data_IF_102670529112
#
_entry.id   IF_102670529112
#
_cell.length_a   1.000
_cell.length_b   1.000
_cell.length_c   1.000
_cell.angle_alpha   90.00
_cell.angle_beta   90.00
_cell.angle_gamma   90.00
#
_symmetry.space_group_name_H-M   'P 1'
#
loop_
_entity.id
_entity.type
_entity.pdbx_description
1 polymer ?
#
# COMPACT_ATOMS: atom_id res chain seq x y z
N UNK A 1 -8.39 33.86 -6.94
CA UNK A 1 -6.91 34.11 -6.81
C UNK A 1 -7.17 33.59 -5.04
N UNK A 2 -8.23 33.71 -4.34
CA UNK A 2 -8.27 32.94 -2.74
C UNK A 2 -8.29 31.34 -3.18
N UNK A 3 -9.05 30.69 -4.21
CA UNK A 3 -8.95 29.15 -4.00
C UNK A 3 -7.28 28.72 -4.13
N UNK A 4 -6.73 28.82 -4.80
CA UNK A 4 -5.51 28.59 -5.24
C UNK A 4 -4.58 28.84 -4.53
N UNK A 5 -4.28 29.86 -3.29
CA UNK A 5 -4.18 29.83 -2.25
C UNK A 5 -4.33 28.80 -1.15
N UNK A 6 -5.60 28.70 -0.98
CA UNK A 6 -5.84 27.64 -0.24
C UNK A 6 -5.61 26.26 -0.30
N UNK A 7 -5.67 26.02 -1.70
CA UNK A 7 -4.85 24.93 -2.42
C UNK A 7 -3.20 24.71 -2.00
N UNK A 8 -2.55 25.86 -2.00
CA UNK A 8 -1.42 25.55 -1.87
C UNK A 8 -0.86 25.94 -0.11
N UNK A 9 -1.88 26.23 0.76
CA UNK A 9 -1.85 26.08 1.92
C UNK A 9 -2.09 24.69 2.21
N UNK A 10 -3.11 24.38 1.99
CA UNK A 10 -3.28 22.39 2.10
C UNK A 10 -2.25 21.85 1.73
N UNK A 11 -1.60 22.31 0.65
CA UNK A 11 -0.25 20.89 0.19
C UNK A 11 1.02 21.49 1.25
N UNK A 12 1.01 22.23 1.38
CA UNK A 12 2.14 23.01 2.32
C UNK A 12 1.53 22.41 3.77
N UNK A 13 0.62 22.33 4.49
CA UNK A 13 0.45 21.51 5.45
C UNK A 13 0.83 19.82 5.88
N UNK A 14 -0.17 19.48 4.00
CA UNK A 14 0.14 18.13 4.38
C UNK A 14 2.00 18.00 4.20
N UNK A 15 3.03 18.70 2.97
CA UNK A 15 4.04 18.21 3.01
C UNK A 15 5.07 18.80 4.09
N UNK A 16 4.74 19.39 5.77
CA UNK A 16 5.37 19.83 6.45
C UNK A 16 4.38 18.87 7.75
N UNK A 17 3.65 18.40 7.77
CA UNK A 17 3.20 16.71 8.31
C UNK A 17 4.01 15.51 8.14
N UNK A 18 3.60 15.55 7.01
CA UNK A 18 4.53 14.10 6.25
C UNK A 18 5.85 14.39 6.55
N UNK A 19 6.42 15.26 6.47
CA UNK A 19 8.04 15.74 6.78
C UNK A 19 8.29 14.90 8.35
N UNK A 20 7.56 15.81 8.97
CA UNK A 20 7.60 15.66 10.50
C UNK A 20 7.48 14.51 10.89
N UNK A 21 6.31 13.66 10.41
CA UNK A 21 6.02 12.75 10.60
C UNK A 21 7.09 11.60 10.38
N UNK A 22 7.59 11.88 9.43
CA UNK A 22 8.87 10.63 9.14
C UNK A 22 10.22 11.11 10.08
N UNK A 23 10.26 11.88 10.35
CA UNK A 23 11.29 12.67 11.07
C UNK A 23 11.06 12.34 12.45
N UNK A 24 10.36 12.15 12.60
CA UNK A 24 9.49 11.71 13.96
C UNK A 24 10.16 10.55 13.78
N UNK A 25 9.83 9.77 13.44
CA UNK A 25 10.67 8.07 13.70
C UNK A 25 12.38 8.02 13.96
N UNK A 26 12.97 8.89 13.77
CA UNK A 26 14.65 9.01 13.89
C UNK A 26 14.44 9.90 16.08
N UNK A 27 13.80 10.98 15.52
CA UNK A 27 13.73 12.35 17.24
C UNK A 27 12.82 11.18 18.35
N UNK A 28 13.75 11.55 19.52
CA UNK A 28 13.12 11.13 20.56
C UNK A 28 11.94 12.22 21.24
N UNK A 29 11.38 11.93 21.58
CA UNK A 29 10.81 10.49 22.12
C UNK A 29 10.02 9.66 21.15
N UNK A 30 10.46 8.49 21.58
CA UNK A 30 10.07 7.49 20.68
C UNK A 30 8.69 6.57 21.28
N UNK A 31 7.73 6.59 20.50
CA UNK A 31 6.15 5.67 21.25
C UNK A 31 6.17 4.91 20.34
N UNK A 32 7.29 3.85 21.11
CA UNK A 32 6.96 2.37 20.77
C UNK A 32 5.89 1.65 20.48
N UNK A 33 5.39 1.44 21.78
CA UNK A 33 4.08 0.99 22.07
C UNK A 33 2.84 1.24 21.33
N UNK A 34 2.63 2.76 20.68
CA UNK A 34 1.65 3.23 20.01
C UNK A 34 1.90 2.53 18.74
N UNK A 35 2.83 2.20 18.19
CA UNK A 35 4.05 2.02 16.51
C UNK A 35 3.37 0.38 16.96
N UNK A 36 3.67 -0.67 17.56
CA UNK A 36 3.23 -1.88 17.74
C UNK A 36 1.87 -1.69 18.01
N UNK A 37 1.21 -1.56 18.07
CA UNK A 37 -0.22 -1.22 18.45
C UNK A 37 -1.04 -1.01 17.13
N UNK A 38 -0.17 -0.25 16.49
CA UNK A 38 -1.44 0.56 14.71
C UNK A 38 -0.34 -0.73 14.17
N UNK A 39 1.07 -1.20 14.30
CA UNK A 39 1.28 -2.60 13.39
C UNK A 39 0.15 -3.98 13.64
N UNK A 40 -0.34 -3.78 14.72
CA UNK A 40 -1.02 -4.94 15.38
C UNK A 40 -2.54 -4.85 14.23
N UNK A 41 -3.00 -3.38 14.65
CA UNK A 41 -4.00 -2.75 13.41
C UNK A 41 -3.88 -3.05 12.43
N UNK A 42 -2.58 -2.48 11.44
CA UNK A 42 -2.59 -2.54 10.08
C UNK A 42 -2.20 -3.93 9.77
N UNK A 43 -1.42 -4.83 10.54
CA UNK A 43 -0.98 -6.28 9.90
C UNK A 43 -2.06 -7.30 10.25
N UNK A 44 -2.31 -7.48 11.27
CA UNK A 44 -3.29 -8.69 11.99
C UNK A 44 -4.92 -8.63 11.34
N UNK A 45 -5.05 -7.31 11.62
CA UNK A 45 -6.24 -6.76 10.93
C UNK A 45 -6.64 -6.94 9.46
N UNK A 46 -5.26 -6.89 8.58
CA UNK A 46 -5.60 -6.98 7.15
C UNK A 46 -5.38 -8.39 6.66
N UNK A 47 -4.32 -8.83 7.59
CA UNK A 47 -3.90 -10.79 6.58
C UNK A 47 -4.72 -11.11 5.83
N UNK A 48 -6.11 -12.05 6.74
CA UNK A 48 -7.04 -12.30 6.19
C UNK A 48 -7.79 -12.11 5.14
N UNK A 49 -7.96 -10.53 4.73
CA UNK A 49 -8.17 -9.82 3.39
C UNK A 49 -7.26 -9.95 2.47
N UNK A 50 -5.88 -9.69 2.85
CA UNK A 50 -4.81 -9.47 1.84
C UNK A 50 -5.05 -11.03 1.61
N UNK A 51 -4.50 -11.81 2.16
CA UNK A 51 -4.60 -13.43 1.41
C UNK A 51 -5.53 -13.84 0.62
N UNK A 52 -7.04 -13.35 0.69
CA UNK A 52 -8.03 -13.86 0.35
C UNK A 52 -8.01 -13.13 -1.32
N UNK A 53 -7.55 -11.70 -1.36
CA UNK A 53 -7.83 -10.93 -2.79
C UNK A 53 -6.32 -11.08 -3.30
N UNK A 54 -5.53 -11.74 -3.03
CA UNK A 54 -4.36 -12.32 -3.63
C UNK A 54 -4.35 -13.90 -3.64
N UNK A 55 -5.07 -13.94 -3.00
CA UNK A 55 -5.56 -15.36 -3.66
C UNK A 55 -6.26 -15.23 -5.37
N UNK A 56 -7.11 -14.91 -5.02
CA UNK A 56 -8.17 -14.48 -6.03
C UNK A 56 -7.51 -14.05 -7.44
N UNK A 57 -6.50 -12.96 -7.16
CA UNK A 57 -6.01 -12.28 -7.94
C UNK A 57 -5.08 -13.25 -9.17
N UNK A 58 -4.16 -13.48 -7.67
CA UNK A 58 -2.97 -14.73 -8.85
C UNK A 58 -4.30 -15.65 -9.88
N UNK A 59 -5.55 -16.24 -8.93
CA UNK A 59 -6.21 -17.23 -9.86
C UNK A 59 -6.43 -16.84 -11.04
N UNK A 60 -7.15 -15.53 -11.24
CA UNK A 60 -8.17 -14.49 -12.13
C UNK A 60 -6.73 -14.36 -13.25
N UNK A 61 -5.58 -13.94 -12.89
CA UNK A 61 -4.66 -13.53 -13.69
C UNK A 61 -4.05 -14.83 -14.40
N UNK A 62 -3.64 -15.32 -13.94
CA UNK A 62 -3.39 -17.21 -14.55
C UNK A 62 -4.47 -17.53 -15.04
N UNK A 63 -5.69 -17.41 -14.63
CA UNK A 63 -6.37 -17.92 -16.08
C UNK A 63 -6.78 -17.14 -17.31
N UNK A 64 -6.43 -15.84 -17.36
CA UNK A 64 -6.89 -14.85 -18.07
C UNK A 64 -5.49 -15.21 -19.61
N UNK A 65 -4.28 -15.45 -18.36
CA UNK A 65 -2.86 -15.36 -19.16
C UNK A 65 -2.91 -16.65 -19.95
N UNK A 66 -3.10 -17.61 -19.28
CA UNK A 66 -3.04 -19.37 -19.57
C UNK A 66 -3.54 -19.38 -20.81
N UNK A 67 -5.04 -18.83 -20.73
CA UNK A 67 -5.77 -18.62 -21.99
C UNK A 67 -5.77 -18.22 -23.18
N UNK A 68 -4.94 -17.00 -23.03
CA UNK A 68 -4.52 -15.72 -23.96
C UNK A 68 -2.79 -17.01 -24.70
N UNK A 69 -2.34 -17.08 -23.41
CA UNK A 69 -0.79 -17.99 -24.19
C UNK A 69 -0.79 -19.35 -24.81
N UNK A 70 -1.95 -20.09 -24.46
CA UNK A 70 -2.10 -21.08 -25.37
C UNK A 70 -2.91 -21.01 -26.63
N UNK A 71 -3.30 -19.97 -26.96
CA UNK A 71 -4.02 -19.37 -28.39
C UNK A 71 -2.83 -19.32 -29.38
N UNK A 72 -1.74 -18.76 -28.92
CA UNK A 72 -0.63 -18.42 -29.14
C UNK A 72 0.84 -19.44 -29.57
N UNK A 73 0.49 -20.94 -28.35
CA UNK A 73 1.55 -21.91 -28.39
C UNK A 73 2.32 -21.67 -27.71
N UNK A 74 2.07 -20.33 -26.25
CA UNK A 74 3.14 -20.27 -25.40
C UNK A 74 2.69 -20.51 -24.22
N UNK A 75 2.45 -21.23 -23.93
CA UNK A 75 1.87 -21.93 -23.03
C UNK A 75 2.57 -22.10 -21.41
N UNK A 76 3.90 -22.95 -22.53
CA UNK A 76 4.60 -22.63 -21.21
C UNK A 76 5.50 -21.80 -20.54
N UNK A 77 4.97 -20.17 -20.70
CA UNK A 77 5.67 -19.28 -20.62
C UNK A 77 4.45 -18.58 -19.75
N UNK A 78 3.26 -18.78 -19.12
CA UNK A 78 2.35 -18.69 -18.14
C UNK A 78 3.11 -18.11 -16.75
N UNK A 79 3.65 -19.35 -16.13
CA UNK A 79 4.21 -18.97 -15.00
C UNK A 79 5.07 -17.75 -14.83
N UNK A 80 6.19 -17.52 -15.80
CA UNK A 80 6.87 -16.63 -16.37
C UNK A 80 6.06 -15.12 -16.22
N UNK A 81 4.97 -15.01 -16.49
CA UNK A 81 4.58 -13.75 -17.11
C UNK A 81 3.39 -13.56 -15.92
N UNK A 82 2.62 -14.48 -15.15
CA UNK A 82 2.30 -14.17 -13.75
C UNK A 82 3.09 -13.80 -12.67
N UNK A 83 4.27 -14.14 -12.98
CA UNK A 83 4.93 -14.59 -11.88
C UNK A 83 6.10 -12.95 -11.69
N UNK A 84 5.77 -12.10 -13.25
CA UNK A 84 6.64 -11.08 -13.28
C UNK A 84 5.35 -9.90 -13.00
N UNK A 85 4.45 -10.07 -13.35
CA UNK A 85 3.21 -9.16 -13.16
C UNK A 85 2.71 -9.22 -12.18
N UNK A 86 2.95 -10.44 -10.79
CA UNK A 86 2.26 -10.35 -9.62
C UNK A 86 3.07 -9.68 -8.79
N UNK A 87 4.30 -10.25 -9.09
CA UNK A 87 5.67 -9.64 -7.94
C UNK A 87 6.09 -8.10 -8.24
N UNK A 88 5.77 -6.94 -9.58
CA UNK A 88 6.74 -6.10 -9.67
C UNK A 88 5.30 -5.11 -10.08
N UNK A 89 4.12 -5.88 -10.11
CA UNK A 89 3.13 -4.10 -10.56
C UNK A 89 1.27 -5.21 -9.84
N UNK A 90 0.76 -6.24 -10.03
CA UNK A 90 -0.12 -6.34 -9.30
C UNK A 90 -0.08 -6.60 -8.27
N UNK A 91 0.56 -7.00 -7.53
CA UNK A 91 0.80 -7.54 -6.48
C UNK A 91 0.65 -6.64 -4.84
N UNK A 92 1.70 -5.39 -5.18
CA UNK A 92 2.02 -4.18 -4.24
C UNK A 92 0.96 -3.55 -4.75
N UNK A 93 0.15 -3.33 -5.66
CA UNK A 93 -0.74 -2.29 -5.98
C UNK A 93 -2.30 -3.10 -5.50
N UNK A 94 -2.06 -4.11 -5.60
CA UNK A 94 -3.28 -4.76 -4.90
C UNK A 94 -3.07 -4.63 -3.28
N UNK A 95 -2.06 -5.04 -3.17
CA UNK A 95 -2.06 -5.01 -1.31
C UNK A 95 -2.39 -3.51 -0.57
N UNK A 96 -2.15 -2.49 -1.37
CA UNK A 96 -2.16 -1.06 -1.63
C UNK A 96 -3.49 -0.61 -1.38
N UNK A 97 -4.24 -1.17 -2.14
CA UNK A 97 -5.78 -0.76 -2.26
C UNK A 97 -6.31 -1.10 -1.44
N UNK A 98 -6.23 -2.61 -1.22
CA UNK A 98 -6.76 -2.94 0.17
C UNK A 98 -6.57 -2.38 1.85
N UNK A 99 -5.34 -2.23 2.06
CA UNK A 99 -4.80 -1.39 2.80
C UNK A 99 -5.59 -0.13 3.12
N UNK A 100 -5.31 0.63 1.97
CA UNK A 100 -5.84 2.07 1.74
C UNK A 100 -7.66 1.96 2.29
N UNK A 101 -8.21 1.23 1.91
CA UNK A 101 -9.28 0.94 1.88
C UNK A 101 -9.86 0.77 3.28
N UNK A 102 -9.09 -0.66 4.04
CA UNK A 102 -9.47 -0.81 5.71
C UNK A 102 -8.49 0.69 6.42
N UNK A 103 -6.93 -0.26 6.40
CA UNK A 103 -6.49 1.17 7.23
C UNK A 103 -5.99 2.77 7.17
N UNK A 104 -6.10 2.85 5.84
CA UNK A 104 -5.77 4.46 5.81
C UNK A 104 -7.27 5.35 5.71
N UNK A 105 -8.54 4.46 5.54
CA UNK A 105 -9.85 4.69 5.91
C UNK A 105 -9.78 4.70 7.54
N UNK A 106 -9.65 4.11 8.07
CA UNK A 106 -9.45 3.69 9.76
C UNK A 106 -8.49 4.89 10.57
N UNK A 107 -7.25 4.83 9.68
CA UNK A 107 -6.40 6.35 10.51
C UNK A 107 -7.06 7.58 10.13
N UNK A 108 -7.59 8.03 9.37
CA UNK A 108 -8.11 8.94 9.00
C UNK A 108 -9.56 8.88 10.03
N UNK A 109 -10.60 8.20 9.95
CA UNK A 109 -11.82 7.85 11.00
C UNK A 109 -11.52 8.40 12.70
N UNK A 110 -10.13 7.84 12.78
CA UNK A 110 -9.95 7.58 13.79
C UNK A 110 -9.16 9.22 14.33
N UNK A 111 -8.75 9.08 13.79
CA UNK A 111 -7.41 10.85 13.99
C UNK A 111 -8.87 12.10 14.01
N UNK A 112 -9.92 11.91 12.43
CA UNK A 112 -11.08 12.89 12.52
C UNK A 112 -11.96 12.54 14.08
N UNK A 113 -12.24 11.50 14.77
CA UNK A 113 -12.57 11.51 15.54
C UNK A 113 -11.77 11.94 16.76
N UNK A 114 -10.58 11.83 17.00
CA UNK A 114 -9.81 12.85 17.79
C UNK A 114 -9.85 14.48 17.88
N UNK A 115 -10.04 14.57 16.86
CA UNK A 115 -10.00 15.98 16.50
C UNK A 115 -11.73 16.59 17.03
N UNK A 116 -12.39 15.57 16.94
CA UNK A 116 -13.90 15.98 16.89
C UNK A 116 -14.01 16.33 18.31
N UNK A 117 -13.11 15.36 19.16
CA UNK A 117 -13.33 15.12 20.83
C UNK A 117 -12.49 15.92 21.80
N UNK A 118 -11.70 17.10 20.88
CA UNK A 118 -10.63 17.84 21.56
C UNK A 118 -9.39 17.26 22.13
N UNK A 119 -9.20 15.98 21.58
CA UNK A 119 -8.14 15.05 22.01
C UNK A 119 -7.02 15.43 21.89
N UNK A 120 -6.62 15.91 20.60
CA UNK A 120 -5.31 16.55 19.85
C UNK A 120 -5.00 18.15 20.48
N UNK A 121 -6.40 18.97 20.66
CA UNK A 121 -6.05 19.77 21.16
C UNK A 121 -5.48 19.77 22.97
N UNK A 122 -6.30 18.78 23.61
CA UNK A 122 -5.38 18.34 24.92
C UNK A 122 -4.38 17.90 25.21
N UNK A 123 -3.81 16.94 24.23
CA UNK A 123 -2.67 16.80 24.25
C UNK A 123 -1.38 18.20 23.69
N UNK A 124 -1.79 19.05 22.81
CA UNK A 124 -1.10 20.43 22.95
C UNK A 124 -1.02 21.50 23.74
N UNK A 125 -1.95 21.30 24.84
CA UNK A 125 -2.28 22.04 26.37
C UNK A 125 -1.29 21.13 27.19
N UNK A 126 -1.12 19.77 27.06
CA UNK A 126 0.25 19.20 27.62
C UNK A 126 1.48 19.23 27.08
N UNK A 127 1.85 20.05 26.40
CA UNK A 127 2.79 20.11 25.78
C UNK A 127 3.86 19.10 25.03
N UNK A 128 2.68 17.97 24.57
CA UNK A 128 3.07 16.98 23.69
C UNK A 128 2.78 17.34 22.04
N UNK A 129 3.62 16.67 21.43
CA UNK A 129 3.50 16.93 19.77
C UNK A 129 2.47 16.13 18.95
N UNK A 130 1.36 16.43 18.69
CA UNK A 130 0.58 15.69 18.22
C UNK A 130 1.16 14.75 16.79
N UNK A 131 1.64 15.50 16.46
CA UNK A 131 2.18 14.58 15.08
C UNK A 131 3.15 13.63 15.48
N UNK A 132 4.27 13.54 16.65
CA UNK A 132 5.17 12.67 16.76
C UNK A 132 4.19 11.34 17.59
N UNK A 133 3.10 12.06 18.28
CA UNK A 133 2.70 10.98 19.28
C UNK A 133 1.19 10.07 18.41
N UNK A 134 0.99 10.97 17.50
CA UNK A 134 -0.33 10.43 16.64
C UNK A 134 0.16 9.71 14.96
N UNK A 135 0.82 10.90 14.71
CA UNK A 135 0.75 10.73 12.93
C UNK A 135 2.21 9.86 12.64
N UNK A 136 3.61 9.99 13.34
CA UNK A 136 4.56 8.89 13.82
C UNK A 136 4.49 7.34 13.71
N UNK A 137 3.93 7.07 14.55
CA UNK A 137 3.57 5.63 14.74
C UNK A 137 2.69 4.86 13.44
N UNK A 138 1.81 5.66 13.39
CA UNK A 138 1.08 5.00 11.97
C UNK A 138 1.34 5.19 10.73
N UNK A 139 2.71 6.48 10.48
CA UNK A 139 3.26 6.45 9.25
C UNK A 139 4.54 4.55 9.53
N UNK A 140 5.09 4.58 10.45
CA UNK A 140 6.26 3.94 10.65
C UNK A 140 5.10 2.35 10.35
N UNK A 141 4.40 2.09 11.16
CA UNK A 141 3.30 1.11 11.00
C UNK A 141 2.94 0.50 9.86
N UNK A 142 2.59 1.24 9.20
CA UNK A 142 2.67 1.63 7.29
C UNK A 142 3.29 1.06 7.04
N UNK A 143 4.67 1.54 7.11
CA UNK A 143 6.47 1.60 6.22
C UNK A 143 6.70 -0.13 6.44
N UNK A 144 6.26 -0.73 7.42
CA UNK A 144 6.87 -2.09 7.81
C UNK A 144 5.44 -2.98 7.80
N UNK A 145 4.36 -2.70 7.93
CA UNK A 145 3.07 -3.71 7.04
C UNK A 145 2.96 -3.96 5.96
N UNK A 146 2.76 -2.79 5.28
CA UNK A 146 2.81 -3.17 3.42
C UNK A 146 3.31 -3.79 3.23
N UNK A 147 4.90 -3.44 3.06
CA UNK A 147 5.71 -4.83 2.54
C UNK A 147 5.69 -5.85 2.82
N UNK A 148 5.15 -6.01 3.95
CA UNK A 148 5.00 -7.32 5.02
C UNK A 148 4.34 -8.24 4.45
N UNK A 149 2.94 -7.57 4.02
CA UNK A 149 1.39 -7.91 3.80
C UNK A 149 1.50 -8.16 2.05
N UNK A 150 2.37 -7.73 1.52
CA UNK A 150 2.53 -7.21 0.04
C UNK A 150 3.62 -8.46 -0.24
N UNK A 151 4.47 -8.76 0.40
CA UNK A 151 5.00 -10.13 0.30
C UNK A 151 4.32 -11.35 0.55
N UNK A 152 3.06 -11.13 1.64
CA UNK A 152 3.05 -12.42 1.69
C UNK A 152 1.88 -12.88 0.77
N UNK A 153 1.02 -11.46 0.68
CA UNK A 153 -0.15 -11.33 -1.04
C UNK A 153 0.81 -11.99 -2.23
N UNK A 154 1.98 -11.76 -2.34
CA UNK A 154 2.81 -12.29 -3.88
C UNK A 154 2.49 -13.74 -3.50
N UNK A 155 3.08 -14.25 -2.57
CA UNK A 155 3.32 -15.66 -2.18
C UNK A 155 2.30 -16.66 -2.55
N UNK A 156 0.99 -15.74 -1.54
CA UNK A 156 -0.67 -16.36 -1.75
C UNK A 156 -0.74 -16.13 -3.41
N UNK A 157 -0.51 -15.18 -4.33
CA UNK A 157 -1.09 -14.77 -5.75
C UNK A 157 -0.27 -15.79 -6.41
N UNK A 158 0.88 -16.22 -6.37
CA UNK A 158 1.70 -17.17 -7.30
C UNK A 158 1.17 -18.50 -6.69
N UNK A 159 0.75 -19.05 -5.30
CA UNK A 159 0.32 -20.42 -5.13
C UNK A 159 -1.34 -20.56 -6.15
N UNK A 160 -2.10 -18.84 -5.88
CA UNK A 160 -3.41 -19.17 -6.68
C UNK A 160 -3.43 -19.09 -8.52
N UNK A 161 -2.10 -19.08 -9.02
CA UNK A 161 -1.62 -18.99 -10.39
C UNK A 161 -0.98 -20.36 -10.19
N UNK A 162 -0.95 -21.09 -9.16
CA UNK A 162 -0.21 -22.54 -9.74
C UNK A 162 -1.49 -23.61 -9.43
N UNK A 163 -2.46 -23.52 -8.69
CA UNK A 163 -3.88 -24.27 -9.00
C UNK A 163 -4.06 -24.16 -10.05
N UNK A 164 -4.73 -22.82 -10.99
CA UNK A 164 -5.00 -22.41 -11.79
C UNK A 164 -4.33 -23.23 -13.33
N UNK A 165 -2.77 -22.66 -13.32
CA UNK A 165 -2.25 -23.28 -14.14
C UNK A 165 -2.15 -24.88 -14.64
N UNK A 166 -1.84 -25.92 -13.14
CA UNK A 166 -1.80 -27.30 -13.20
C UNK A 166 -3.45 -27.86 -13.11
N UNK A 167 -3.95 -27.03 -12.41
CA UNK A 167 -5.49 -28.05 -12.50
C UNK A 167 -6.34 -27.64 -13.59
N UNK A 168 -6.21 -26.10 -13.95
CA UNK A 168 -7.21 -26.09 -14.58
C UNK A 168 -6.87 -26.27 -16.21
N UNK A 169 -5.63 -25.36 -16.32
CA UNK A 169 -4.84 -25.27 -17.77
C UNK A 169 -3.79 -26.31 -17.76
N UNK A 170 -4.09 -27.24 -17.53
CA UNK A 170 -3.22 -28.35 -17.79
C UNK A 170 -1.92 -28.51 -17.71
N UNK A 171 -1.20 -27.59 -17.06
CA UNK A 171 0.27 -27.07 -17.06
C UNK A 171 1.12 -28.31 -15.77
N UNK A 172 2.68 -28.36 -16.83
CA UNK A 172 2.79 -29.70 -15.58
C UNK A 172 3.67 -28.45 -14.30
N UNK A 173 3.43 -28.73 -13.12
CA UNK A 173 3.58 -28.15 -12.10
C UNK A 173 5.68 -27.75 -12.33
N UNK A 174 6.20 -28.97 -12.54
CA UNK A 174 7.16 -28.64 -12.75
C UNK A 174 8.08 -27.35 -13.64
N UNK A 175 6.99 -27.36 -15.19
CA UNK A 175 7.19 -26.20 -15.84
C UNK A 175 6.75 -24.44 -15.15
N UNK A 176 5.73 -24.77 -14.38
CA UNK A 176 5.32 -23.54 -13.59
C UNK A 176 6.15 -22.68 -12.41
N UNK A 177 6.76 -23.80 -11.93
CA UNK A 177 7.82 -23.42 -10.92
C UNK A 177 9.04 -23.10 -11.37
N UNK A 178 9.76 -23.90 -12.29
CA UNK A 178 10.82 -23.38 -12.96
C UNK A 178 10.66 -21.95 -13.93
N UNK A 179 9.27 -21.89 -14.32
CA UNK A 179 8.88 -20.30 -14.48
C UNK A 179 9.18 -19.35 -13.83
N UNK A 180 8.96 -19.52 -12.51
CA UNK A 180 8.68 -18.80 -11.20
C UNK A 180 10.17 -18.37 -10.96
N UNK A 181 10.68 -19.46 -11.19
CA UNK A 181 12.56 -19.11 -10.24
C UNK A 181 13.34 -18.48 -11.27
N UNK A 182 13.21 -18.76 -12.34
CA UNK A 182 13.60 -17.51 -13.63
C UNK A 182 12.78 -16.41 -13.10
N UNK A 183 11.60 -15.69 -12.80
CA UNK A 183 11.64 -14.72 -12.19
C UNK A 183 12.09 -14.06 -11.04
N UNK A 184 12.20 -14.71 -10.08
CA UNK A 184 12.93 -14.75 -8.91
C UNK A 184 14.05 -14.28 -8.88
N UNK A 185 14.86 -13.24 -9.63
CA UNK A 185 15.96 -12.68 -9.52
C UNK A 185 15.98 -10.98 -8.77
N UNK A 186 16.51 -10.42 -8.42
CA UNK A 186 16.99 -9.38 -7.59
C UNK A 186 16.13 -8.66 -8.25
N UNK A 187 16.32 -8.24 -9.13
CA UNK A 187 16.07 -7.02 -10.03
C UNK A 187 14.41 -6.78 -9.87
N UNK A 188 13.88 -8.09 -9.85
CA UNK A 188 12.20 -8.16 -10.05
C UNK A 188 11.42 -8.21 -8.69
N UNK A 189 12.34 -8.55 -7.63
CA UNK A 189 12.06 -8.49 -6.29
C UNK A 189 12.39 -7.42 -5.85
N UNK A 190 13.02 -6.66 -5.98
CA UNK A 190 13.56 -5.38 -6.18
C UNK A 190 12.56 -4.27 -6.07
N UNK A 191 12.11 -4.69 -7.48
CA UNK A 191 11.59 -3.49 -8.25
C UNK A 191 9.68 -3.61 -7.80
N UNK A 192 10.01 -5.10 -7.00
CA UNK A 192 8.23 -5.00 -6.13
C UNK A 192 8.41 -4.51 -4.69
N UNK A 193 9.54 -4.74 -4.35
CA UNK A 193 9.18 -3.93 -2.95
C UNK A 193 9.57 -2.82 -2.71
N UNK A 194 10.30 -2.24 -3.31
CA UNK A 194 10.42 -0.97 -3.09
C UNK A 194 9.08 0.08 -2.71
N UNK A 195 7.83 -0.46 -4.04
CA UNK A 195 6.63 0.25 -4.37
C UNK A 195 5.73 0.20 -2.77
N UNK A 196 5.81 -0.94 -2.22
CA UNK A 196 5.03 -0.85 -1.15
C UNK A 196 5.37 0.24 0.32
N UNK A 197 6.59 0.49 -0.01
CA UNK A 197 6.87 1.70 1.00
C UNK A 197 6.34 2.69 1.01
N UNK A 198 6.73 3.07 -0.66
CA UNK A 198 6.30 4.55 -0.91
C UNK A 198 4.93 4.52 -0.82
N UNK A 199 4.11 3.26 -0.80
CA UNK A 199 2.58 3.43 -0.71
C UNK A 199 2.45 3.06 0.47
N UNK A 200 2.82 3.00 1.46
CA UNK A 200 2.63 3.17 2.60
C UNK A 200 2.62 4.17 3.27
N UNK A 201 3.73 5.07 3.23
CA UNK A 201 3.95 6.49 3.41
C UNK A 201 3.02 7.10 3.38
N UNK A 202 2.81 7.49 1.78
CA UNK A 202 1.75 8.16 0.89
C UNK A 202 0.39 7.63 1.32
N UNK A 203 -0.26 6.26 2.15
CA UNK A 203 -1.49 6.11 1.94
C UNK A 203 -1.31 6.74 3.98
N UNK A 204 -0.33 6.29 4.41
CA UNK A 204 -0.58 7.30 5.94
C UNK A 204 -0.06 8.53 5.91
N UNK A 205 0.36 9.05 5.34
CA UNK A 205 0.90 10.54 5.58
C UNK A 205 -0.86 11.33 4.89
N UNK A 206 -1.10 10.78 3.69
CA UNK A 206 -2.88 11.21 3.36
C UNK A 206 -3.81 11.10 4.62
N UNK A 207 -3.76 9.42 4.92
CA UNK A 207 -4.97 9.39 6.18
C UNK A 207 -4.77 10.49 7.08
N UNK A 208 -3.94 10.57 7.13
CA UNK A 208 -3.28 11.50 8.92
C UNK A 208 -3.47 12.62 8.70
N UNK A 209 -3.53 13.28 7.69
CA UNK A 209 -3.80 14.55 7.44
C UNK A 209 -5.21 15.19 7.09
N UNK A 210 -5.94 14.39 6.37
CA UNK A 210 -7.14 14.11 6.21
C UNK A 210 -7.84 14.24 7.44
N UNK A 211 -7.22 13.23 8.34
CA UNK A 211 -8.08 13.06 9.64
C UNK A 211 -8.12 14.08 10.08
N UNK A 212 -6.78 14.90 10.81
CA UNK A 212 -6.47 15.78 11.26
C UNK A 212 -6.87 17.05 10.78
N UNK A 213 -7.27 17.23 9.90
CA UNK A 213 -7.61 18.45 8.97
C UNK A 213 -9.56 18.26 9.08
N UNK A 214 -9.76 17.37 9.48
CA UNK A 214 -11.28 17.28 9.34
C UNK A 214 -12.05 18.52 10.37
N UNK A 215 -13.13 19.17 9.23
CA UNK A 215 -14.40 19.83 10.44
C UNK A 215 -15.32 19.87 9.71
N UNK A 216 -15.99 20.30 10.66
CA UNK A 216 -17.83 19.75 10.46
C UNK A 216 -18.67 18.72 10.89
N UNK A 217 -18.14 18.48 11.99
CA UNK A 217 -18.72 17.09 13.06
C UNK A 217 -18.98 15.98 12.15
N UNK A 218 -19.60 15.23 12.58
CA UNK A 218 -19.88 13.62 12.14
C UNK A 218 -19.89 13.42 10.38
N UNK A 219 -20.67 14.40 10.22
CA UNK A 219 -20.51 14.44 8.36
C UNK A 219 -19.11 15.23 7.33
N UNK A 220 -18.28 16.20 8.85
CA UNK A 220 -17.18 16.86 8.11
C UNK A 220 -16.46 14.80 7.69
N UNK A 221 -16.07 14.38 9.04
CA UNK A 221 -15.21 13.41 9.42
C UNK A 221 -15.75 11.95 8.44
N UNK A 222 -16.70 11.66 8.08
CA UNK A 222 -17.21 10.50 6.79
C UNK A 222 -16.45 11.48 5.35
N UNK A 223 -16.25 12.92 5.41
CA UNK A 223 -16.07 13.49 4.25
C UNK A 223 -14.62 13.54 3.82
N UNK A 224 -13.96 13.63 5.34
CA UNK A 224 -12.25 13.56 5.54
C UNK A 224 -11.82 12.10 4.97
N UNK A 225 -12.82 11.00 5.51
CA UNK A 225 -12.19 9.42 5.68
C UNK A 225 -12.47 9.30 4.21
N UNK A 226 -13.61 9.35 3.12
CA UNK A 226 -14.10 9.34 1.92
C UNK A 226 -12.67 9.98 1.06
N UNK A 227 -12.74 11.79 1.33
CA UNK A 227 -11.40 12.01 0.90
C UNK A 227 -9.97 10.96 0.76
N UNK A 228 -9.57 10.55 2.36
CA UNK A 228 -8.25 10.38 2.65
C UNK A 228 -8.50 8.83 1.22
N UNK A 229 -9.24 8.05 1.32
CA UNK A 229 -9.24 7.01 0.18
C UNK A 229 -9.44 7.14 -1.33
N UNK A 230 -9.71 8.07 -1.63
CA UNK A 230 -10.28 8.55 -3.15
C UNK A 230 -8.50 9.43 -3.21
N UNK A 231 -8.04 10.33 -2.58
CA UNK A 231 -7.01 10.78 -2.93
C UNK A 231 -5.76 9.50 -2.73
N UNK A 232 -5.72 9.06 -1.83
CA UNK A 232 -4.68 7.89 -1.37
C UNK A 232 -4.92 6.70 -3.19
N UNK A 233 -5.85 6.46 -3.50
CA UNK A 233 -5.77 5.12 -4.42
C UNK A 233 -5.73 6.17 -5.43
N UNK A 234 -6.11 7.42 -6.20
CA UNK A 234 -5.41 8.11 -7.15
C UNK A 234 -3.92 8.37 -6.82
N UNK A 235 -3.16 8.71 -5.86
CA UNK A 235 -1.82 9.32 -5.40
C UNK A 235 -0.78 7.51 -5.64
N UNK A 236 -1.03 6.66 -5.27
CA UNK A 236 -0.65 5.34 -5.53
C UNK A 236 -0.57 5.22 -7.59
N UNK A 237 -2.04 4.90 -7.84
CA UNK A 237 -1.71 4.82 -9.09
C UNK A 237 -0.59 5.52 -9.96
N UNK A 238 -1.18 6.98 -9.47
CA UNK A 238 0.42 8.00 -10.09
C UNK A 238 1.66 7.36 -9.49
N UNK A 239 1.85 7.18 -8.66
CA UNK A 239 3.44 6.86 -7.82
C UNK A 239 3.67 5.97 -8.70
N UNK A 240 2.87 4.42 -9.09
CA UNK A 240 2.90 3.31 -9.45
C UNK A 240 3.57 3.11 -10.72
N UNK A 241 2.77 4.24 -11.44
CA UNK A 241 3.33 4.41 -13.08
C UNK A 241 4.43 4.85 -12.68
N UNK A 242 5.16 5.90 -11.97
CA UNK A 242 6.23 6.63 -11.98
C UNK A 242 7.95 5.81 -11.45
N UNK A 243 7.29 5.32 -10.72
CA UNK A 243 8.03 4.13 -9.73
C UNK A 243 8.32 3.25 -10.90
N UNK A 244 7.02 3.02 -11.97
CA UNK A 244 7.68 1.60 -12.65
C UNK A 244 8.68 2.15 -13.79
N UNK A 245 8.27 3.43 -14.59
CA UNK A 245 9.57 4.13 -15.11
C UNK A 245 10.82 4.59 -15.15
N UNK A 246 10.87 4.56 -13.43
CA UNK A 246 11.95 4.52 -12.80
C UNK A 246 12.53 3.49 -12.54
N UNK A 247 12.14 2.33 -12.14
CA UNK A 247 12.61 1.25 -11.58
C UNK A 247 13.04 0.73 -13.04
N UNK A 248 12.55 0.60 -13.79
CA UNK A 248 12.58 0.18 -15.52
C UNK A 248 14.26 1.05 -15.89
N UNK A 249 14.18 1.97 -15.82
CA UNK A 249 15.40 2.92 -16.45
C UNK A 249 16.66 2.64 -15.71
N UNK A 250 16.32 2.42 -13.90
CA UNK A 250 17.65 2.40 -13.03
C UNK A 250 17.79 0.97 -13.68
N UNK A 251 17.17 -0.42 -13.23
CA UNK A 251 17.34 -1.72 -13.78
C UNK A 251 17.71 -2.28 -14.99
N UNK A 252 18.44 -1.16 -15.94
CA UNK A 252 18.85 -1.47 -17.37
C UNK A 252 17.37 -2.13 -17.96
N UNK A 253 16.54 -2.17 -18.22
CA UNK A 253 15.14 -2.37 -18.73
C UNK A 253 14.68 -1.57 -19.53
N UNK A 254 16.16 -1.51 -20.61
CA UNK A 254 15.40 0.03 -21.27
C UNK A 254 14.43 -1.04 -22.64
N UNK A 255 13.73 0.10 -22.74
CA UNK A 255 12.19 -0.52 -23.88
C UNK A 255 12.96 0.37 -24.92
#
# INVERSE_FOLDING_TARGET
MDRLKEIIAELQEYYLLAFRGLLGIVKKPFYLRDAIEQMDYAGAGSFFIIILVSLFVGMALSLQLAAELSRLGLKMYTGKVVGISIIREIGPVAAALVFTGRVGSGMASELGSMVLGHQVDTLRSFGVDPIKKLVTPRILSALIMLPALTGIGNAVSLLGGYYISVFVSNQSAYVYWSSIRDVLIFENIFAGAVKPFIFGFLIASISCHMGLTSKGGAIGLRRATTRAVVLSIITIIISDFLLTRILLSVLGFTI
#
